data_IF_064853035175
#
_entry.id   IF_064853035175
#
_cell.length_a   1.000
_cell.length_b   1.000
_cell.length_c   1.000
_cell.angle_alpha   90.00
_cell.angle_beta   90.00
_cell.angle_gamma   90.00
#
_symmetry.space_group_name_H-M   'P 1'
#
loop_
_entity.id
_entity.type
_entity.pdbx_description
1 polymer ?
#
# COMPACT_ATOMS: atom_id res chain seq x y z
N UNK A 1 -8.31 14.35 -12.45
CA UNK A 1 -6.53 14.00 -11.67
C UNK A 1 -6.90 13.92 -10.53
N UNK A 2 -7.28 14.45 -9.85
CA UNK A 2 -7.30 14.91 -8.44
C UNK A 2 -7.83 13.21 -7.26
N UNK A 3 -9.05 12.72 -8.30
CA UNK A 3 -9.94 11.75 -7.61
C UNK A 3 -9.25 10.29 -7.43
N UNK A 4 -8.20 10.29 -8.35
CA UNK A 4 -7.03 8.62 -7.91
C UNK A 4 -6.06 8.84 -6.83
N UNK A 5 -5.69 10.53 -6.77
CA UNK A 5 -5.06 10.92 -5.65
C UNK A 5 -5.56 10.37 -3.75
N UNK A 6 -7.10 10.70 -4.04
CA UNK A 6 -7.67 11.05 -2.88
C UNK A 6 -8.40 9.06 -2.75
N UNK A 7 -8.55 8.68 -3.79
CA UNK A 7 -8.31 6.97 -3.63
C UNK A 7 -7.55 6.28 -3.05
N UNK A 8 -6.15 6.79 -3.37
CA UNK A 8 -4.86 6.25 -2.64
C UNK A 8 -4.58 6.87 -1.04
N UNK A 9 -5.30 8.13 -0.64
CA UNK A 9 -5.08 8.63 0.65
C UNK A 9 -6.08 7.96 1.30
N UNK A 10 -7.51 7.51 0.84
CA UNK A 10 -8.57 6.94 1.70
C UNK A 10 -7.97 5.52 1.78
N UNK A 11 -7.65 4.64 1.09
CA UNK A 11 -7.43 3.27 1.36
C UNK A 11 -6.31 3.36 2.08
N UNK A 12 -5.03 3.97 2.53
CA UNK A 12 -4.15 4.49 3.57
C UNK A 12 -4.89 4.78 4.95
N UNK A 13 -5.56 5.26 5.05
CA UNK A 13 -6.46 5.70 5.88
C UNK A 13 -7.24 5.02 6.55
N UNK A 14 -8.00 3.61 5.90
CA UNK A 14 -8.76 2.59 6.32
C UNK A 14 -7.69 1.48 6.32
N UNK A 15 -6.47 1.23 5.69
CA UNK A 15 -5.55 0.97 6.19
C UNK A 15 -5.20 0.80 7.64
N UNK A 16 -4.82 2.00 8.15
CA UNK A 16 -4.38 2.10 9.41
C UNK A 16 -5.25 2.01 10.26
N UNK A 17 -6.44 2.87 9.97
CA UNK A 17 -7.66 3.05 11.33
C UNK A 17 -8.40 1.24 11.24
N UNK A 18 -8.63 0.07 10.57
CA UNK A 18 -8.85 -0.87 10.28
C UNK A 18 -7.75 -1.96 10.32
N UNK A 19 -6.55 -1.63 10.40
CA UNK A 19 -5.55 -2.24 10.56
C UNK A 19 -5.60 -3.77 9.31
N UNK A 20 -6.06 -3.09 8.17
CA UNK A 20 -6.39 -3.86 6.82
C UNK A 20 -5.12 -3.74 6.29
N UNK A 21 -4.15 -4.76 6.25
CA UNK A 21 -2.62 -4.68 5.43
C UNK A 21 -3.38 -4.41 3.98
N UNK A 22 -4.30 -5.05 3.32
CA UNK A 22 -5.04 -5.48 1.75
C UNK A 22 -5.05 -4.03 1.37
N UNK A 23 -5.43 -3.01 2.21
CA UNK A 23 -5.85 -1.82 1.95
C UNK A 23 -4.95 -1.05 1.49
N UNK A 24 -3.66 -1.21 2.35
CA UNK A 24 -2.30 -0.75 2.17
C UNK A 24 -1.90 -1.37 0.76
N UNK A 25 -1.79 -2.35 0.43
CA UNK A 25 -1.32 -3.02 -0.92
C UNK A 25 -2.83 -2.60 -1.90
N UNK A 26 -3.44 -2.23 -2.14
CA UNK A 26 -4.31 -1.86 -2.48
C UNK A 26 -4.12 -0.44 -3.37
N UNK A 27 -3.60 0.85 -2.08
CA UNK A 27 -3.44 1.59 -2.21
C UNK A 27 -2.27 2.15 -3.18
N UNK A 28 -1.00 1.39 -3.17
CA UNK A 28 -0.06 0.80 -3.81
C UNK A 28 -0.39 0.62 -5.39
N UNK A 29 -1.53 -0.17 -5.26
CA UNK A 29 -2.18 -0.68 -6.90
C UNK A 29 -2.82 0.65 -7.35
N UNK A 30 -2.84 1.65 -6.86
CA UNK A 30 -3.80 3.01 -7.46
C UNK A 30 -2.62 4.12 -7.97
N UNK A 31 -1.57 3.59 -6.53
CA UNK A 31 -0.74 4.98 -6.54
C UNK A 31 -0.22 4.96 -8.36
N UNK A 32 -0.21 5.89 -9.18
CA UNK A 32 -0.02 6.28 -10.48
C UNK A 32 1.63 6.18 -10.98
N UNK A 33 2.51 6.48 -9.74
CA UNK A 33 3.62 6.11 -10.40
C UNK A 33 4.17 4.44 -10.02
N UNK A 34 3.33 3.71 -9.37
CA UNK A 34 3.65 2.15 -9.11
C UNK A 34 2.90 1.47 -10.24
N UNK A 35 1.44 2.23 -10.20
CA UNK A 35 1.07 1.18 -11.58
C UNK A 35 1.47 1.46 -12.85
N UNK A 36 2.27 2.64 -13.34
CA UNK A 36 3.24 2.99 -14.28
C UNK A 36 3.94 2.05 -14.80
N UNK A 37 4.75 1.45 -13.63
CA UNK A 37 6.18 0.90 -13.71
C UNK A 37 6.20 -0.44 -13.22
N UNK A 38 5.19 -1.14 -12.60
CA UNK A 38 4.71 -2.53 -12.07
C UNK A 38 3.40 -3.01 -12.30
N UNK A 39 3.41 -4.60 -12.24
CA UNK A 39 2.29 -5.30 -12.83
C UNK A 39 1.50 -5.45 -11.22
N UNK A 40 0.23 -5.45 -10.96
CA UNK A 40 -0.15 -5.38 -8.97
C UNK A 40 0.56 -6.97 -8.68
N UNK A 41 0.79 -7.77 -8.73
CA UNK A 41 2.00 -8.97 -8.84
C UNK A 41 3.20 -8.34 -8.26
N UNK A 42 3.96 -7.35 -9.04
CA UNK A 42 5.60 -6.94 -8.40
C UNK A 42 5.00 -5.67 -7.44
N UNK A 43 3.65 -5.15 -7.75
CA UNK A 43 3.14 -4.29 -6.58
C UNK A 43 3.27 -4.45 -4.96
N UNK A 44 2.74 -5.97 -5.31
CA UNK A 44 2.40 -6.85 -3.96
C UNK A 44 4.10 -7.44 -3.21
N UNK A 45 4.79 -8.09 -4.32
CA UNK A 45 5.92 -8.74 -3.84
C UNK A 45 6.95 -7.42 -2.80
N UNK A 46 7.16 -5.88 -3.85
CA UNK A 46 7.59 -4.50 -3.61
C UNK A 46 7.17 -4.14 -2.51
N UNK A 47 5.74 -4.56 -1.35
CA UNK A 47 5.44 -4.73 -0.25
C UNK A 47 6.16 -4.87 0.89
N UNK A 48 5.68 -6.55 0.23
CA UNK A 48 5.96 -7.58 1.02
C UNK A 48 7.83 -7.22 1.37
N UNK A 49 8.19 -6.71 0.21
CA UNK A 49 10.05 -6.59 0.76
C UNK A 49 10.17 -5.42 2.14
N UNK A 50 9.41 -4.10 1.59
CA UNK A 50 9.40 -3.09 2.09
C UNK A 50 8.87 -3.30 3.73
N UNK A 51 7.53 -4.03 3.96
CA UNK A 51 7.11 -4.66 4.88
C UNK A 51 8.02 -5.32 5.68
N UNK A 52 9.23 -6.40 5.48
CA UNK A 52 10.00 -6.95 5.63
C UNK A 52 11.54 -6.17 6.78
N UNK A 53 11.72 -5.74 5.57
CA UNK A 53 12.78 -4.48 5.93
C UNK A 53 12.76 -3.68 6.63
N UNK A 54 11.56 -2.98 7.12
CA UNK A 54 10.91 -1.47 8.01
C UNK A 54 10.08 -2.35 9.16
N UNK A 55 9.80 -3.27 9.69
CA UNK A 55 9.22 -4.40 10.22
C UNK A 55 9.63 -3.61 11.85
N UNK A 56 10.84 -3.42 12.25
CA UNK A 56 11.08 -2.44 13.39
C UNK A 56 10.40 -1.23 13.36
N UNK A 57 10.23 -0.19 12.30
CA UNK A 57 9.46 1.03 12.85
C UNK A 57 7.79 0.48 11.96
N UNK A 58 7.38 -0.48 12.24
CA UNK A 58 5.89 -0.77 11.29
C UNK A 58 5.07 -1.57 12.67
N UNK A 59 3.94 -1.24 12.33
CA UNK A 59 3.03 -1.75 13.72
C UNK A 59 2.74 -3.44 13.33
N UNK A 60 2.25 -3.97 14.05
CA UNK A 60 2.61 -5.42 14.11
C UNK A 60 1.40 -6.04 12.98
N UNK A 61 0.33 -5.18 12.96
CA UNK A 61 -0.73 -6.05 12.09
C UNK A 61 -0.03 -5.56 10.93
N UNK A 62 0.52 -5.59 10.19
CA UNK A 62 1.29 -5.33 9.12
C UNK A 62 2.03 -6.37 8.43
N UNK A 63 2.42 -7.08 8.67
CA UNK A 63 3.13 -8.02 9.18
C UNK A 63 2.57 -9.42 8.87
#
# INVERSE_FOLDING_TARGET
LDAAHIAVHDLVATAVLEQNREAAVYALMLDPLTAAVCSPAEIREMFDEMVEVQTPYLPEWVY
#
